data_IF_034811314543
#
_entry.id   IF_034811314543
#
_cell.length_a   1.000
_cell.length_b   1.000
_cell.length_c   1.000
_cell.angle_alpha   90.00
_cell.angle_beta   90.00
_cell.angle_gamma   90.00
#
_symmetry.space_group_name_H-M   'P 1'
#
loop_
_entity.id
_entity.type
_entity.pdbx_description
1 polymer ?
#
# COMPACT_ATOMS: atom_id res chain seq x y z
N UNK A 1 -11.28 10.27 -26.27
CA UNK A 1 -10.27 11.24 -25.56
C UNK A 1 -8.73 10.18 -24.97
N UNK A 2 -8.00 10.33 -24.83
CA UNK A 2 -6.66 9.43 -24.78
C UNK A 2 -6.45 10.06 -23.23
N UNK A 3 -6.80 9.16 -21.94
CA UNK A 3 -6.61 8.98 -20.44
C UNK A 3 -5.09 9.80 -20.65
N UNK A 4 -5.18 10.73 -19.00
CA UNK A 4 -4.36 11.20 -18.61
C UNK A 4 -3.06 10.34 -17.61
N UNK A 5 -2.13 9.92 -17.92
CA UNK A 5 -1.17 9.27 -16.73
C UNK A 5 -1.28 9.36 -15.11
N UNK A 6 -1.72 9.15 -14.31
CA UNK A 6 -1.25 9.15 -12.92
C UNK A 6 0.17 8.07 -12.59
N UNK A 7 1.06 9.13 -12.79
CA UNK A 7 2.51 8.82 -12.94
C UNK A 7 3.04 8.42 -11.40
N UNK A 8 2.71 7.43 -10.79
CA UNK A 8 3.66 6.99 -9.30
C UNK A 8 4.78 6.99 -9.42
N UNK A 9 5.20 6.30 -10.26
CA UNK A 9 7.18 6.83 -10.52
C UNK A 9 7.20 8.87 -9.65
N UNK A 10 7.00 9.46 -10.85
CA UNK A 10 6.84 10.83 -10.74
C UNK A 10 6.74 11.12 -8.92
N UNK A 11 5.50 10.74 -8.51
CA UNK A 11 4.83 10.85 -7.36
C UNK A 11 5.83 10.18 -6.23
N UNK A 12 5.97 9.33 -6.49
CA UNK A 12 7.06 8.53 -5.19
C UNK A 12 8.79 9.24 -5.36
N UNK A 13 8.99 9.61 -6.39
CA UNK A 13 10.20 10.93 -6.01
C UNK A 13 9.94 11.94 -5.80
N UNK A 14 8.61 12.54 -5.94
CA UNK A 14 8.55 13.53 -5.11
C UNK A 14 8.21 13.50 -3.61
N UNK A 15 7.63 12.58 -3.52
CA UNK A 15 6.96 12.31 -2.03
C UNK A 15 8.31 11.97 -1.13
N UNK A 16 9.10 10.84 -1.58
CA UNK A 16 10.80 10.48 -1.21
C UNK A 16 11.50 11.49 -1.07
N UNK A 17 11.59 12.66 -1.57
CA UNK A 17 12.41 13.77 -1.74
C UNK A 17 11.45 14.34 -0.16
N UNK A 18 10.68 14.77 0.43
CA UNK A 18 10.20 14.95 0.93
C UNK A 18 10.22 14.64 2.48
N UNK A 19 9.95 13.03 2.38
CA UNK A 19 10.59 12.23 3.59
C UNK A 19 11.81 12.38 3.74
N UNK A 20 13.04 12.41 2.77
CA UNK A 20 14.30 12.98 3.15
C UNK A 20 14.80 13.71 4.02
N UNK A 21 13.72 14.81 3.69
CA UNK A 21 14.24 16.42 4.34
C UNK A 21 13.74 15.96 5.44
N UNK A 22 12.22 15.51 5.97
CA UNK A 22 12.50 15.46 7.16
C UNK A 22 12.37 14.63 7.77
N UNK A 23 13.27 13.46 7.30
CA UNK A 23 14.17 12.76 8.19
C UNK A 23 15.52 13.27 8.44
N UNK A 24 16.26 14.10 7.74
CA UNK A 24 17.03 14.95 8.00
C UNK A 24 16.57 15.78 8.93
N UNK A 25 15.72 17.07 9.47
CA UNK A 25 15.36 17.91 10.60
C UNK A 25 15.24 16.73 11.35
N UNK A 26 14.72 15.20 12.00
CA UNK A 26 15.12 15.24 12.81
C UNK A 26 15.98 14.30 13.18
N UNK A 27 16.89 13.66 12.20
CA UNK A 27 18.46 13.83 12.27
C UNK A 27 18.89 14.23 13.00
N UNK A 28 18.50 15.96 12.67
CA UNK A 28 19.44 17.00 13.38
C UNK A 28 19.05 17.32 14.96
N UNK A 29 17.86 16.49 15.27
CA UNK A 29 17.07 16.23 16.76
C UNK A 29 17.45 14.99 17.58
N UNK A 30 18.92 14.23 16.74
CA UNK A 30 18.76 13.52 17.55
C UNK A 30 18.60 12.11 17.38
N UNK A 31 16.67 11.62 16.22
CA UNK A 31 16.11 10.83 16.09
C UNK A 31 16.69 10.65 14.80
N UNK A 32 17.04 9.53 14.33
CA UNK A 32 16.91 8.69 12.77
C UNK A 32 16.12 7.54 12.73
N UNK A 33 15.25 8.38 12.31
CA UNK A 33 13.67 7.28 11.78
C UNK A 33 14.05 5.49 11.43
N UNK A 34 13.68 4.86 11.93
CA UNK A 34 14.68 3.59 11.64
C UNK A 34 13.38 2.16 11.17
N UNK A 35 13.74 1.46 10.21
CA UNK A 35 13.04 0.44 9.45
C UNK A 35 13.35 -0.99 9.90
N UNK A 36 12.80 -2.08 10.11
CA UNK A 36 13.18 -2.97 10.45
C UNK A 36 12.13 -3.69 9.61
N UNK A 37 13.21 -4.39 8.51
CA UNK A 37 12.00 -5.42 7.56
C UNK A 37 12.34 -6.54 7.94
N UNK A 38 11.56 -7.96 8.00
CA UNK A 38 11.91 -9.47 8.49
C UNK A 38 11.12 -10.16 7.28
N UNK A 39 12.18 -10.97 6.09
CA UNK A 39 11.54 -11.96 5.61
C UNK A 39 12.15 -13.19 6.14
N UNK A 40 11.34 -14.24 6.03
CA UNK A 40 11.00 -15.60 6.18
C UNK A 40 11.21 -15.97 5.01
N UNK A 41 11.88 -17.24 4.48
CA UNK A 41 11.87 -18.27 3.48
C UNK A 41 12.90 -17.57 1.81
N UNK A 42 12.55 -18.07 0.91
CA UNK A 42 13.42 -17.86 -0.41
C UNK A 42 12.41 -17.35 -1.22
N UNK A 43 10.98 -16.76 -1.71
CA UNK A 43 10.19 -16.40 -2.13
C UNK A 43 10.35 -15.47 -3.24
N UNK A 44 10.94 -15.42 -4.57
CA UNK A 44 12.01 -14.58 -5.54
C UNK A 44 11.29 -13.04 -5.48
N UNK A 45 9.66 -13.27 -5.22
CA UNK A 45 9.13 -11.84 -5.51
C UNK A 45 9.63 -10.90 -3.86
N UNK A 46 9.16 -11.76 -3.40
CA UNK A 46 9.80 -10.81 -1.81
C UNK A 46 10.96 -10.65 -2.18
N UNK A 47 11.74 -11.09 -2.15
CA UNK A 47 13.13 -10.69 -2.41
C UNK A 47 13.63 -9.32 -3.14
N UNK A 48 12.73 -9.20 -4.51
CA UNK A 48 12.79 -8.00 -5.18
C UNK A 48 12.29 -7.10 -4.11
N UNK A 49 11.16 -7.12 -4.09
CA UNK A 49 10.41 -6.00 -2.75
C UNK A 49 10.86 -5.51 -1.54
N UNK A 50 11.32 -6.21 -1.19
CA UNK A 50 12.00 -6.56 0.14
C UNK A 50 13.56 -5.60 -0.17
N UNK A 51 14.18 -5.58 -1.25
CA UNK A 51 15.45 -4.90 -1.32
C UNK A 51 15.12 -3.56 -1.81
N UNK A 52 14.27 -3.53 -2.67
CA UNK A 52 13.60 -2.20 -3.00
C UNK A 52 13.09 -1.53 -2.11
N UNK A 53 12.79 -1.83 -0.94
CA UNK A 53 12.38 -0.88 0.51
C UNK A 53 13.45 -0.59 1.09
N UNK A 54 14.81 -1.69 1.31
CA UNK A 54 15.78 -1.47 2.10
C UNK A 54 16.27 0.24 1.46
N UNK A 55 17.11 -0.09 -0.24
CA UNK A 55 17.19 0.87 -1.16
C UNK A 55 16.56 2.27 -0.70
N UNK A 56 15.08 2.32 -0.78
CA UNK A 56 14.76 3.60 -0.45
C UNK A 56 14.46 4.13 0.56
N UNK A 57 14.96 3.40 1.88
CA UNK A 57 15.13 3.94 3.15
C UNK A 57 16.20 4.16 3.36
N UNK A 58 17.35 3.97 2.60
CA UNK A 58 18.87 4.52 2.74
C UNK A 58 19.08 5.43 1.67
N UNK A 59 18.41 5.22 0.39
CA UNK A 59 18.10 6.97 -0.44
C UNK A 59 17.43 7.89 0.32
N UNK A 60 16.20 7.52 1.65
CA UNK A 60 15.72 8.74 2.24
C UNK A 60 16.56 9.10 3.81
N UNK A 61 17.72 8.54 3.61
CA UNK A 61 18.36 8.89 5.17
C UNK A 61 17.72 7.82 6.22
N UNK A 62 16.83 7.14 5.91
CA UNK A 62 15.88 6.24 6.99
C UNK A 62 17.43 4.99 7.52
N UNK A 63 16.90 5.19 8.72
CA UNK A 63 18.32 3.64 9.61
C UNK A 63 17.28 2.28 8.79
N UNK A 64 17.38 1.54 8.18
CA UNK A 64 17.08 -0.15 7.69
C UNK A 64 18.05 -1.07 8.19
N UNK A 65 16.92 -2.15 8.72
CA UNK A 65 17.54 -3.49 9.04
C UNK A 65 16.94 -4.19 8.08
N UNK A 66 17.28 -5.20 7.73
CA UNK A 66 17.06 -6.52 7.15
C UNK A 66 16.99 -7.71 7.41
N UNK A 67 16.37 -8.37 8.23
CA UNK A 67 16.46 -9.36 8.93
C UNK A 67 16.12 -10.98 8.01
N UNK A 68 16.88 -11.55 7.43
CA UNK A 68 16.42 -12.88 6.41
C UNK A 68 16.94 -13.78 7.40
N UNK A 69 15.61 -14.95 7.07
CA UNK A 69 15.34 -15.54 7.95
C UNK A 69 15.26 -17.03 6.75
N UNK A 70 15.60 -18.62 7.40
CA UNK A 70 15.54 -19.31 6.73
C UNK A 70 13.79 -20.01 6.77
N UNK A 71 13.29 -20.72 5.30
CA UNK A 71 11.66 -21.43 5.34
C UNK A 71 11.58 -22.03 6.89
N UNK A 72 12.14 -22.53 7.78
CA UNK A 72 12.05 -23.41 8.79
C UNK A 72 11.75 -23.10 10.12
N UNK A 73 12.03 -21.58 9.69
CA UNK A 73 12.08 -20.69 11.52
C UNK A 73 10.44 -21.01 11.73
N UNK A 74 10.58 -21.04 13.05
CA UNK A 74 9.41 -21.66 13.37
C UNK A 74 8.54 -20.33 14.08
N UNK A 75 7.55 -20.55 14.11
CA UNK A 75 6.28 -19.22 14.67
C UNK A 75 6.85 -18.70 15.85
N UNK A 76 6.94 -19.34 16.40
CA UNK A 76 7.69 -19.16 18.33
C UNK A 76 8.75 -18.34 17.89
N UNK A 77 9.79 -18.23 17.13
CA UNK A 77 11.22 -17.75 17.14
C UNK A 77 10.49 -16.55 16.05
N UNK A 78 9.78 -16.10 15.00
CA UNK A 78 9.27 -15.31 15.00
C UNK A 78 8.67 -14.12 15.91
N UNK A 79 8.06 -14.50 16.47
CA UNK A 79 7.18 -13.75 17.23
C UNK A 79 8.18 -13.64 18.57
N UNK A 80 9.15 -14.29 19.13
CA UNK A 80 10.13 -13.83 19.74
C UNK A 80 11.24 -12.52 19.08
N UNK A 81 11.12 -12.34 17.81
CA UNK A 81 12.29 -11.74 16.99
C UNK A 81 11.25 -10.21 16.72
N UNK A 82 9.90 -10.18 16.42
CA UNK A 82 9.21 -9.36 16.50
C UNK A 82 9.46 -8.65 17.78
N UNK A 83 9.14 -9.24 19.34
CA UNK A 83 8.99 -8.78 20.41
C UNK A 83 10.01 -8.07 20.76
N UNK A 84 11.59 -8.61 20.63
CA UNK A 84 12.81 -7.60 20.06
C UNK A 84 12.64 -6.34 19.71
N UNK A 85 12.39 -6.76 18.25
CA UNK A 85 11.95 -5.49 17.42
C UNK A 85 11.28 -4.32 18.33
N UNK A 86 9.89 -4.92 19.07
CA UNK A 86 9.45 -3.92 19.31
C UNK A 86 9.74 -2.81 20.20
N UNK A 87 10.97 -3.50 21.53
CA UNK A 87 11.36 -3.27 22.14
C UNK A 87 12.58 -2.87 21.89
N UNK A 88 13.02 -2.16 20.76
CA UNK A 88 14.10 -1.48 19.86
C UNK A 88 13.50 -0.18 20.02
N UNK A 89 14.24 0.84 20.97
CA UNK A 89 14.29 2.24 20.80
C UNK A 89 15.24 2.97 19.30
N UNK A 90 15.44 1.94 18.32
CA UNK A 90 16.12 2.58 16.94
C UNK A 90 15.36 2.11 16.20
N UNK A 91 14.10 1.19 16.61
CA UNK A 91 13.31 0.89 15.87
C UNK A 91 12.14 1.73 15.61
N UNK A 92 11.37 2.45 14.73
CA UNK A 92 10.21 3.13 14.65
C UNK A 92 9.02 2.19 13.61
N UNK A 93 9.18 1.41 12.57
CA UNK A 93 8.61 0.77 11.98
C UNK A 93 9.06 -0.84 11.83
N UNK A 94 8.04 -1.79 11.96
CA UNK A 94 8.32 -3.25 11.79
C UNK A 94 7.14 -3.59 10.70
N UNK A 95 8.02 -4.13 9.58
CA UNK A 95 7.42 -4.95 8.33
C UNK A 95 7.97 -6.22 8.33
N UNK A 96 6.80 -7.42 8.25
CA UNK A 96 7.02 -8.94 8.38
C UNK A 96 6.52 -9.11 6.74
N UNK A 97 7.63 -9.36 5.66
CA UNK A 97 6.82 -9.92 4.57
C UNK A 97 6.45 -11.40 4.27
N UNK A 98 5.44 -10.52 3.57
CA UNK A 98 4.34 -11.55 3.19
C UNK A 98 4.75 -12.12 1.90
N UNK A 99 4.07 -13.60 1.09
CA UNK A 99 3.66 -14.53 2.29
C UNK A 99 4.62 -14.92 3.53
N UNK A 100 4.56 -15.62 3.94
CA UNK A 100 5.08 -16.43 5.19
C UNK A 100 4.98 -17.41 4.97
N UNK A 101 5.67 -18.74 5.37
CA UNK A 101 5.68 -20.12 5.31
C UNK A 101 4.47 -20.51 5.95
N UNK A 102 3.80 -21.72 5.37
CA UNK A 102 2.96 -22.45 5.83
C UNK A 102 2.05 -22.69 6.85
N UNK A 103 3.37 -22.92 7.54
CA UNK A 103 3.45 -23.37 9.25
C UNK A 103 3.42 -22.13 10.01
N UNK A 104 3.48 -21.26 9.50
CA UNK A 104 3.19 -19.85 10.43
C UNK A 104 1.77 -18.90 10.32
N UNK A 105 1.11 -18.82 11.39
CA UNK A 105 0.25 -18.03 11.14
C UNK A 105 0.81 -16.22 10.99
N UNK A 106 -0.05 -15.75 9.50
CA UNK A 106 0.61 -14.74 9.17
C UNK A 106 -0.18 -13.37 10.18
N UNK A 107 -1.10 -14.00 10.45
CA UNK A 107 -2.18 -13.10 11.90
C UNK A 107 -1.73 -12.63 12.76
N UNK A 108 -1.16 -13.97 13.59
CA UNK A 108 -0.50 -13.60 14.75
C UNK A 108 0.63 -13.09 14.88
N UNK A 109 1.41 -12.85 13.91
CA UNK A 109 2.81 -12.57 14.00
C UNK A 109 2.47 -11.20 13.19
N UNK A 110 1.15 -10.69 12.56
CA UNK A 110 0.69 -8.93 12.82
C UNK A 110 0.79 -8.62 14.04
N UNK A 111 -0.18 -9.54 14.78
CA UNK A 111 -0.75 -8.85 15.38
C UNK A 111 0.06 -8.69 16.85
N UNK A 112 1.81 -9.62 16.55
CA UNK A 112 2.71 -9.30 17.86
C UNK A 112 3.05 -7.99 17.22
N UNK A 113 3.27 -7.09 16.39
CA UNK A 113 3.76 -6.24 15.79
C UNK A 113 3.04 -4.63 16.51
N UNK A 114 4.09 -4.59 17.45
CA UNK A 114 3.16 -3.03 18.45
C UNK A 114 2.36 -2.13 17.49
N UNK A 115 1.34 -1.51 17.21
CA UNK A 115 0.34 -0.45 17.06
C UNK A 115 1.16 0.50 16.66
N UNK A 116 1.85 0.81 17.31
CA UNK A 116 2.81 2.10 16.99
C UNK A 116 3.99 1.96 16.37
N UNK A 117 4.35 0.76 15.91
CA UNK A 117 5.29 0.37 14.84
C UNK A 117 4.61 -0.67 13.64
N UNK A 118 3.08 -0.50 13.53
CA UNK A 118 2.95 -1.08 12.29
C UNK A 118 2.60 -0.09 11.24
N UNK A 119 3.96 -0.09 10.59
CA UNK A 119 3.80 1.13 9.54
C UNK A 119 3.28 0.34 8.35
N UNK A 120 3.00 -1.05 8.18
CA UNK A 120 2.10 -1.35 7.00
C UNK A 120 0.67 -1.14 7.41
N UNK A 121 0.20 -1.02 8.28
CA UNK A 121 -1.19 -0.62 9.29
C UNK A 121 -2.47 -2.05 8.55
N UNK A 122 -1.28 -2.96 8.83
CA UNK A 122 -2.28 -4.41 9.07
C UNK A 122 -2.83 -5.08 10.47
N UNK A 123 -2.43 -4.32 11.73
CA UNK A 123 -2.66 -4.76 12.88
C UNK A 123 -4.20 -4.36 13.04
N UNK A 124 -4.80 -5.14 13.82
CA UNK A 124 -6.13 -4.56 14.00
C UNK A 124 -6.52 -3.35 14.56
N UNK A 125 -5.50 -2.93 15.31
CA UNK A 125 -5.55 -1.77 15.78
C UNK A 125 -5.48 -0.47 14.96
N UNK A 126 -4.54 -0.96 14.04
CA UNK A 126 -4.46 -0.01 12.69
C UNK A 126 -5.73 0.11 11.84
N UNK A 127 -6.43 -0.96 11.63
CA UNK A 127 -7.37 -1.16 10.83
C UNK A 127 -9.04 -0.74 11.52
N UNK A 128 -9.10 -0.88 12.88
CA UNK A 128 -9.84 -0.77 13.60
C UNK A 128 -9.76 1.22 14.02
N UNK A 129 -9.01 1.76 14.06
CA UNK A 129 -8.58 3.37 13.79
C UNK A 129 -8.90 3.60 12.88
N UNK A 130 -8.63 3.44 11.58
CA UNK A 130 -9.27 3.43 10.26
C UNK A 130 -10.93 3.85 10.15
N UNK A 131 -11.66 2.47 10.88
CA UNK A 131 -13.11 2.42 10.84
C UNK A 131 -13.00 3.08 11.16
N UNK A 132 -12.94 3.73 12.23
CA UNK A 132 -13.62 4.57 13.36
C UNK A 132 -13.30 5.94 12.96
N UNK A 133 -12.44 6.43 11.92
CA UNK A 133 -12.01 7.94 11.86
C UNK A 133 -11.03 8.11 13.05
N UNK A 134 -10.30 7.24 13.69
CA UNK A 134 -9.54 7.69 14.62
C UNK A 134 -8.12 7.87 14.40
N UNK A 135 -7.12 8.33 15.13
CA UNK A 135 -5.45 8.52 14.14
C UNK A 135 -4.83 7.12 14.51
N UNK A 136 -4.16 6.81 13.20
CA UNK A 136 -3.75 5.14 13.38
C UNK A 136 -2.75 5.03 11.80
N UNK A 137 -2.02 4.02 11.84
CA UNK A 137 -1.27 4.05 10.46
C UNK A 137 -2.17 3.70 9.67
N UNK A 138 -2.07 4.49 7.70
CA UNK A 138 -3.20 3.54 6.90
C UNK A 138 -2.39 2.59 6.27
N UNK A 139 -2.70 1.55 5.35
CA UNK A 139 -2.61 0.85 4.98
C UNK A 139 -1.73 1.17 3.81
N UNK A 140 -0.41 0.84 3.27
CA UNK A 140 0.23 1.72 2.62
C UNK A 140 -0.31 1.88 0.75
N UNK A 141 -0.84 0.62 0.78
CA UNK A 141 -1.26 0.61 -0.52
C UNK A 141 -2.52 1.21 -0.73
N UNK A 142 -3.65 1.41 -0.46
CA UNK A 142 -4.70 2.39 -0.02
C UNK A 142 -4.36 3.34 -0.24
N UNK A 143 -3.10 4.26 0.67
CA UNK A 143 -2.57 5.03 0.84
C UNK A 143 -2.12 6.00 0.12
N UNK A 144 -1.40 4.50 -0.69
CA UNK A 144 -1.01 5.21 -1.94
C UNK A 144 -2.13 5.93 -3.09
N UNK A 145 -2.85 4.82 -3.18
CA UNK A 145 -4.17 5.63 -4.11
C UNK A 145 -4.34 6.79 -3.85
N UNK A 146 -4.71 6.94 -2.73
CA UNK A 146 -5.57 8.59 -1.78
C UNK A 146 -4.25 9.24 -2.15
N UNK A 147 -2.82 9.00 -2.25
CA UNK A 147 -2.50 10.36 -2.92
C UNK A 147 -1.98 10.44 -3.81
N UNK A 148 -2.36 9.55 -5.02
CA UNK A 148 -2.22 9.54 -5.96
C UNK A 148 -3.50 10.56 -6.98
N UNK A 149 -4.46 10.28 -6.32
CA UNK A 149 -5.69 10.64 -6.32
C UNK A 149 -5.74 12.49 -5.92
N UNK A 150 -5.22 12.72 -4.99
CA UNK A 150 -5.10 14.21 -5.09
C UNK A 150 -3.84 14.76 -5.42
N UNK A 151 -2.81 14.33 -5.63
CA UNK A 151 -1.65 14.35 -6.80
C UNK A 151 -2.21 15.38 -8.26
N UNK A 152 -4.10 15.00 -8.43
CA UNK A 152 -4.51 14.93 -9.82
C UNK A 152 -5.68 16.04 -9.00
N UNK A 153 -5.30 16.36 -7.94
CA UNK A 153 -6.67 17.48 -7.16
C UNK A 153 -7.55 17.12 -7.88
N UNK A 154 -7.97 15.86 -7.31
CA UNK A 154 -9.65 14.58 -7.62
C UNK A 154 -10.23 14.73 -6.52
N UNK A 155 -11.17 15.81 -6.58
CA UNK A 155 -12.11 15.99 -5.16
C UNK A 155 -13.56 14.73 -5.30
N UNK A 156 -13.21 13.89 -4.32
CA UNK A 156 -13.72 12.62 -3.93
C UNK A 156 -15.16 13.24 -3.03
N UNK A 157 -15.82 14.00 -3.18
CA UNK A 157 -16.61 14.65 -2.22
C UNK A 157 -17.86 14.51 -3.42
N UNK A 158 -18.85 13.46 -2.78
CA UNK A 158 -20.01 13.35 -3.61
C UNK A 158 -19.88 12.46 -4.75
N UNK A 159 -18.62 11.73 -5.25
CA UNK A 159 -18.10 10.63 -5.78
C UNK A 159 -18.61 9.60 -5.55
N UNK A 160 -19.34 8.74 -6.75
CA UNK A 160 -19.04 7.41 -6.61
C UNK A 160 -18.10 6.44 -6.73
N UNK A 161 -17.30 5.89 -5.94
CA UNK A 161 -16.20 4.94 -5.91
C UNK A 161 -16.67 3.70 -5.90
N UNK A 162 -15.70 3.30 -6.85
CA UNK A 162 -16.42 1.26 -7.25
C UNK A 162 -14.28 0.91 -6.56
N UNK A 163 -15.01 0.05 -5.64
CA UNK A 163 -13.69 -1.06 -5.42
C UNK A 163 -13.63 -2.58 -5.94
N UNK A 164 -13.16 -2.95 -6.59
CA UNK A 164 -13.50 -4.54 -7.05
C UNK A 164 -11.82 -5.19 -5.94
N UNK A 165 -12.32 -5.96 -5.58
CA UNK A 165 -11.53 -6.66 -4.45
C UNK A 165 -12.21 -6.26 -2.81
N UNK A 166 -11.76 -7.18 -1.85
CA UNK A 166 -12.50 -7.02 -1.03
C UNK A 166 -10.90 -7.67 0.21
N UNK A 167 -9.87 -7.24 -0.40
CA UNK A 167 -8.62 -8.35 1.02
C UNK A 167 -8.73 -7.18 1.89
N UNK A 168 -8.16 -7.46 3.10
CA UNK A 168 -8.02 -6.96 4.18
C UNK A 168 -6.70 -5.88 4.15
N UNK A 169 -5.59 -5.99 3.26
CA UNK A 169 -4.84 -5.41 3.02
C UNK A 169 -5.28 -4.22 1.95
N UNK A 170 -6.07 -4.67 1.05
CA UNK A 170 -6.02 -3.48 0.02
C UNK A 170 -7.96 -2.98 -0.27
N UNK A 171 -8.39 -3.96 -0.33
CA UNK A 171 -10.28 -3.47 -0.55
C UNK A 171 -10.78 -3.03 0.07
N UNK A 172 -10.90 -3.65 1.48
CA UNK A 172 -11.71 -3.08 2.59
C UNK A 172 -10.99 -1.69 2.94
N UNK A 173 -10.23 -1.61 3.45
CA UNK A 173 -9.41 -0.43 3.65
C UNK A 173 -9.31 0.71 3.00
N UNK A 174 -9.37 0.20 1.11
CA UNK A 174 -9.36 1.57 0.43
C UNK A 174 -10.48 2.17 0.10
N UNK A 175 -11.98 1.30 0.65
CA UNK A 175 -12.93 1.61 0.65
C UNK A 175 -13.79 2.36 1.89
N UNK A 176 -12.39 2.03 2.83
CA UNK A 176 -13.14 2.70 4.19
C UNK A 176 -12.35 4.25 3.76
N UNK A 177 -11.35 4.53 3.26
CA UNK A 177 -10.64 5.56 3.12
C UNK A 177 -11.33 6.51 1.60
N UNK A 178 -12.05 5.73 0.62
CA UNK A 178 -12.06 6.57 -0.12
C UNK A 178 -13.90 7.33 0.52
N UNK A 179 -14.29 7.05 1.49
CA UNK A 179 -15.63 6.98 2.35
C UNK A 179 -15.10 8.11 3.45
N UNK A 180 -14.38 8.19 4.17
CA UNK A 180 -13.62 8.93 4.96
C UNK A 180 -13.72 10.70 3.71
N UNK A 181 -12.90 10.86 2.91
CA UNK A 181 -13.03 11.30 1.97
C UNK A 181 -14.59 12.21 1.34
N UNK A 182 -15.78 11.66 1.61
CA UNK A 182 -17.20 11.71 1.77
C UNK A 182 -17.02 11.22 -0.29
N UNK A 183 -16.78 10.24 -0.28
CA UNK A 183 -17.33 9.26 -1.30
C UNK A 183 -18.39 8.60 -1.11
N UNK A 184 -19.53 7.89 -2.23
CA UNK A 184 -20.30 7.23 -1.91
C UNK A 184 -19.25 5.49 -2.36
N UNK A 185 -19.54 4.87 -2.05
CA UNK A 185 -18.45 3.43 -1.65
C UNK A 185 -19.30 2.36 -2.19
N UNK A 186 -19.04 1.60 -3.07
CA UNK A 186 -19.38 0.19 -3.45
C UNK A 186 -17.94 -0.62 -3.52
N UNK A 187 -18.42 -2.14 -2.97
CA UNK A 187 -17.65 -3.04 -2.74
C UNK A 187 -18.01 -4.43 -3.30
N UNK A 188 -17.04 -4.28 -4.60
CA UNK A 188 -17.23 -5.60 -5.69
C UNK A 188 -16.22 -6.76 -5.29
N UNK A 189 -16.47 -7.65 -5.66
CA UNK A 189 -15.82 -8.78 -5.35
C UNK A 189 -16.56 -9.77 -6.20
N UNK A 190 -15.95 -11.18 -6.17
CA UNK A 190 -16.03 -12.45 -6.84
C UNK A 190 -17.60 -13.24 -7.55
N UNK A 191 -18.30 -12.50 -6.27
CA UNK A 191 -19.92 -13.13 -6.20
C UNK A 191 -20.59 -11.96 -6.53
N UNK A 192 -20.06 -10.49 -7.09
CA UNK A 192 -20.67 -9.62 -7.46
C UNK A 192 -21.63 -10.22 -8.18
N UNK A 193 -23.31 -9.75 -8.89
CA UNK A 193 -23.63 -10.74 -9.76
C UNK A 193 -23.54 -10.01 -11.31
N UNK A 194 -23.44 -8.37 -11.12
CA UNK A 194 -23.27 -7.68 -12.64
C UNK A 194 -22.06 -6.88 -12.26
N UNK A 195 -20.73 -7.30 -12.25
CA UNK A 195 -19.80 -6.28 -12.46
C UNK A 195 -19.92 -4.85 -12.60
N UNK A 196 -20.47 -4.85 -14.20
CA UNK A 196 -20.14 -4.27 -15.31
C UNK A 196 -21.16 -2.99 -14.62
N UNK A 197 -22.84 -3.28 -14.26
CA UNK A 197 -23.83 -2.41 -13.97
C UNK A 197 -22.98 -1.81 -12.78
N UNK A 198 -22.00 -1.91 -11.47
CA UNK A 198 -21.58 -1.17 -11.09
C UNK A 198 -20.35 -0.10 -11.21
N UNK A 199 -19.63 -0.76 -12.12
CA UNK A 199 -18.51 0.25 -12.37
C UNK A 199 -18.85 0.91 -13.26
N UNK A 200 -20.39 0.60 -14.27
CA UNK A 200 -20.85 2.14 -14.61
C UNK A 200 -21.06 3.20 -14.38
N UNK A 201 -21.51 3.19 -12.90
CA UNK A 201 -21.92 4.24 -12.48
C UNK A 201 -20.65 5.14 -11.39
N UNK A 202 -19.28 4.35 -11.62
CA UNK A 202 -18.20 5.03 -10.90
C UNK A 202 -18.02 5.93 -11.35
N UNK A 203 -17.41 7.01 -10.68
CA UNK A 203 -16.99 8.32 -10.88
C UNK A 203 -15.13 7.68 -10.44
N UNK A 204 -14.36 7.10 -10.12
CA UNK A 204 -13.32 6.41 -9.54
C UNK A 204 -13.73 4.32 -9.40
N UNK A 205 -12.50 4.04 -9.53
CA UNK A 205 -12.37 2.31 -9.94
C UNK A 205 -11.26 2.12 -9.29
N UNK A 206 -11.38 1.48 -8.32
CA UNK A 206 -9.82 0.74 -7.82
C UNK A 206 -9.89 -0.77 -8.15
N UNK A 207 -9.30 -1.47 -9.03
CA UNK A 207 -9.17 -2.57 -8.62
C UNK A 207 -8.04 -2.94 -8.46
N UNK A 208 -8.35 -4.20 -7.51
CA UNK A 208 -7.48 -4.83 -6.97
C UNK A 208 -7.72 -6.35 -6.36
N UNK A 209 -7.57 -7.38 -7.45
CA UNK A 209 -8.17 -8.59 -7.65
C UNK A 209 -6.72 -9.78 -7.94
N UNK A 210 -5.90 -8.99 -8.55
CA UNK A 210 -5.00 -10.10 -8.57
C UNK A 210 -5.12 -10.74 -9.77
N UNK A 211 -5.76 -10.14 -10.43
CA UNK A 211 -6.20 -11.25 -11.87
C UNK A 211 -6.40 -9.98 -13.32
N UNK A 212 -5.54 -10.47 -14.59
CA UNK A 212 -5.34 -9.86 -16.00
C UNK A 212 -7.24 -9.70 -16.42
N UNK A 213 -6.96 -8.06 -16.58
CA UNK A 213 -7.99 -7.75 -17.79
C UNK A 213 -9.29 -8.19 -17.02
N UNK A 214 -9.68 -7.97 -15.80
CA UNK A 214 -11.03 -7.88 -15.12
C UNK A 214 -12.00 -6.97 -14.97
N UNK A 215 -11.25 -5.49 -15.35
CA UNK A 215 -12.10 -4.64 -15.53
C UNK A 215 -11.30 -4.34 -17.28
N UNK A 216 -12.48 -4.14 -18.05
CA UNK A 216 -12.23 -4.03 -19.84
C UNK A 216 -13.18 -2.49 -20.16
N UNK A 217 -12.89 -1.46 -21.50
CA UNK A 217 -13.13 -1.08 -21.85
C UNK A 217 -14.90 -0.66 -21.38
N UNK A 218 -15.88 -1.42 -22.12
CA UNK A 218 -16.97 -0.94 -22.12
C UNK A 218 -17.48 -0.95 -20.44
N UNK A 219 -17.06 -1.19 -19.49
CA UNK A 219 -16.92 -1.63 -17.95
C UNK A 219 -16.67 -0.08 -17.08
N UNK A 220 -15.92 1.14 -17.99
CA UNK A 220 -16.05 2.26 -17.49
C UNK A 220 -16.56 3.28 -18.15
N UNK A 221 -17.70 3.98 -17.65
CA UNK A 221 -17.66 5.44 -17.74
C UNK A 221 -16.92 6.48 -18.46
N UNK A 222 -17.43 7.07 -19.55
CA UNK A 222 -16.22 7.71 -20.17
C UNK A 222 -16.12 9.34 -18.94
N UNK A 223 -14.75 9.42 -18.80
CA UNK A 223 -14.14 10.14 -18.00
C UNK A 223 -14.04 10.09 -16.27
N UNK A 224 -14.24 8.51 -16.39
CA UNK A 224 -13.90 8.10 -14.85
C UNK A 224 -12.60 8.09 -14.20
N UNK A 225 -11.97 8.16 -13.41
CA UNK A 225 -10.60 7.93 -12.85
C UNK A 225 -10.42 6.30 -12.41
N UNK A 226 -8.93 5.83 -13.11
CA UNK A 226 -9.22 3.96 -12.91
C UNK A 226 -7.79 4.04 -12.55
N UNK A 227 -7.73 3.40 -10.94
CA UNK A 227 -6.58 2.79 -10.42
C UNK A 227 -6.54 1.12 -10.11
N UNK A 228 -5.31 0.85 -10.89
CA UNK A 228 -4.73 -0.60 -10.93
C UNK A 228 -4.06 -0.50 -9.92
N UNK A 229 -4.33 -1.52 -8.94
CA UNK A 229 -4.05 -2.04 -8.47
C UNK A 229 -2.76 -3.44 -8.25
N UNK A 230 -3.50 -4.12 -9.19
CA UNK A 230 -3.10 -5.80 -10.05
C UNK A 230 -1.70 -6.01 -9.90
N UNK A 231 -0.86 -6.48 -10.12
CA UNK A 231 0.69 -7.27 -10.06
C UNK A 231 0.93 -8.32 -10.60
N UNK A 232 0.19 -8.70 -11.83
CA UNK A 232 0.21 -10.05 -12.50
C UNK A 232 1.34 -10.31 -13.66
N UNK A 233 1.91 -11.06 -13.80
CA UNK A 233 2.54 -11.28 -15.00
C UNK A 233 1.92 -11.72 -16.61
N UNK A 234 2.18 -11.40 -17.15
CA UNK A 234 1.42 -11.38 -19.07
C UNK A 234 2.01 -12.85 -19.29
N UNK A 235 1.38 -13.12 -20.26
CA UNK A 235 2.21 -14.57 -20.90
C UNK A 235 3.47 -14.42 -21.57
N UNK A 236 4.37 -13.29 -22.04
CA UNK A 236 5.84 -12.86 -21.91
C UNK A 236 6.55 -13.27 -20.45
N UNK A 237 5.82 -13.16 -19.82
CA UNK A 237 6.15 -12.82 -18.20
C UNK A 237 6.80 -11.38 -17.71
N UNK A 238 6.67 -10.22 -18.41
CA UNK A 238 5.96 -8.93 -17.92
C UNK A 238 5.16 -8.89 -16.94
N UNK A 239 5.26 -7.52 -16.28
CA UNK A 239 4.05 -6.99 -15.45
C UNK A 239 3.28 -6.32 -15.83
N UNK A 240 1.83 -6.58 -15.37
CA UNK A 240 0.62 -6.24 -15.80
C UNK A 240 -0.65 -6.01 -15.16
N UNK A 241 -1.17 -5.28 -14.77
CA UNK A 241 -1.87 -5.16 -14.05
C UNK A 241 -3.59 -5.45 -14.19
N UNK A 242 -4.48 -5.74 -13.30
CA UNK A 242 -6.42 -6.19 -13.74
C UNK A 242 -7.16 -5.75 -14.22
N UNK A 243 -6.43 -4.39 -15.13
CA UNK A 243 -6.88 -3.69 -16.30
C UNK A 243 -6.47 -3.91 -17.30
N UNK A 244 -7.47 -4.04 -18.12
CA UNK A 244 -7.12 -3.97 -19.96
C UNK A 244 -6.40 -2.48 -20.46
N UNK A 245 -5.38 -2.03 -20.09
CA UNK A 245 -4.96 -0.83 -20.02
C UNK A 245 -5.67 -0.22 -21.88
N UNK A 246 -4.98 -0.74 -22.23
CA UNK A 246 -5.33 -0.21 -23.75
C UNK A 246 -6.54 0.47 -24.24
N UNK A 247 -7.67 -0.56 -23.60
CA UNK A 247 -9.01 -0.55 -24.02
C UNK A 247 -9.48 0.53 -23.50
N UNK A 248 -9.10 0.61 -21.64
CA UNK A 248 -9.62 1.31 -20.63
C UNK A 248 -9.17 3.29 -21.04
N UNK A 249 -7.89 2.77 -21.52
CA UNK A 249 -7.07 4.21 -21.18
C UNK A 249 -7.58 5.06 -22.95
N UNK A 250 -8.59 4.44 -23.36
CA UNK A 250 -9.64 5.77 -24.46
C UNK A 250 -10.63 6.24 -24.11
N UNK A 251 -11.38 5.38 -23.03
CA UNK A 251 -12.89 6.07 -21.87
C UNK A 251 -12.39 6.62 -20.77
N UNK A 252 -11.34 5.84 -19.73
CA UNK A 252 -11.17 7.16 -18.65
C UNK A 252 -10.50 8.27 -19.20
N UNK A 253 -11.47 9.24 -17.73
CA UNK A 253 -10.09 10.64 -18.20
C UNK A 253 -8.83 10.38 -17.53
N UNK A 254 -8.09 9.53 -16.19
CA UNK A 254 -7.15 9.50 -15.91
C UNK A 254 -6.92 7.57 -15.29
N UNK A 255 -5.96 7.33 -15.63
CA UNK A 255 -5.32 5.62 -15.46
C UNK A 255 -4.10 5.64 -15.11
N UNK A 256 -3.78 4.66 -13.98
CA UNK A 256 -2.60 3.81 -13.45
C UNK A 256 -1.65 3.31 -14.45
N UNK A 257 -0.64 3.62 -15.16
CA UNK A 257 0.06 2.73 -15.57
C UNK A 257 0.42 1.48 -14.89
N UNK A 258 0.50 0.05 -14.96
CA UNK A 258 0.93 -1.39 -14.72
C UNK A 258 2.18 -1.66 -15.76
N UNK A 259 3.70 -1.25 -15.49
CA UNK A 259 4.09 -1.06 -13.97
C UNK A 259 4.41 0.35 -14.45
N UNK A 260 4.76 1.05 -12.98
CA UNK A 260 5.01 2.50 -12.68
C UNK A 260 3.88 3.44 -12.15
N UNK A 261 2.91 2.34 -11.77
CA UNK A 261 1.31 3.28 -11.17
C UNK A 261 1.42 3.14 -9.58
N UNK A 262 0.50 2.37 -8.99
CA UNK A 262 0.45 1.91 -7.42
C UNK A 262 1.74 1.71 -6.88
N UNK A 263 2.43 0.64 -7.53
CA UNK A 263 3.08 -0.47 -6.78
C UNK A 263 4.47 0.84 -6.22
N UNK A 264 4.99 1.52 -7.24
CA UNK A 264 6.27 2.52 -6.15
C UNK A 264 5.62 2.87 -5.15
N UNK A 265 4.31 3.74 -5.42
CA UNK A 265 3.54 4.32 -3.86
C UNK A 265 3.08 3.68 -2.73
N UNK A 266 3.23 2.61 -2.77
CA UNK A 266 3.08 1.53 -2.02
C UNK A 266 4.32 1.57 -0.91
N UNK A 267 5.48 1.45 -1.68
CA UNK A 267 7.14 1.42 -0.82
C UNK A 267 6.91 2.95 -0.08
N UNK A 268 6.79 4.04 -0.74
CA UNK A 268 7.21 5.24 -0.48
C UNK A 268 6.04 5.84 0.92
N UNK A 269 4.44 4.77 0.86
CA UNK A 269 3.88 5.46 1.99
C UNK A 269 4.27 4.42 3.14
N UNK A 270 5.23 3.46 3.10
CA UNK A 270 5.79 2.94 4.28
C UNK A 270 6.64 3.75 4.67
N UNK A 271 7.77 4.50 4.14
CA UNK A 271 8.54 5.40 4.74
C UNK A 271 8.04 6.26 5.20
N UNK A 272 6.87 7.04 4.68
CA UNK A 272 5.89 8.34 4.85
C UNK A 272 5.51 7.50 6.56
N UNK A 273 5.04 6.38 6.92
CA UNK A 273 4.21 6.02 7.75
C UNK A 273 5.82 5.53 9.23
N UNK A 274 7.09 5.24 8.61
CA UNK A 274 7.98 5.13 9.30
C UNK A 274 8.23 6.55 9.43
N UNK A 275 8.37 7.24 8.96
CA UNK A 275 8.94 8.92 9.11
C UNK A 275 8.19 9.44 10.27
N UNK A 276 6.56 9.15 10.02
CA UNK A 276 5.46 9.70 11.03
C UNK A 276 5.61 8.82 12.25
N UNK A 277 5.77 7.77 12.20
CA UNK A 277 6.52 6.52 13.78
C UNK A 277 7.82 7.63 14.72
N UNK A 278 8.51 7.78 13.70
CA UNK A 278 9.76 8.23 14.61
C UNK A 278 9.16 9.58 15.04
N UNK A 279 8.70 10.34 14.12
CA UNK A 279 8.11 11.79 14.56
C UNK A 279 7.17 11.85 15.83
N UNK A 280 6.20 11.07 16.38
CA UNK A 280 5.44 10.47 17.22
C UNK A 280 6.24 10.42 18.13
N UNK A 281 7.13 9.31 18.08
CA UNK A 281 7.78 9.01 19.30
C UNK A 281 8.73 9.62 19.51
N UNK A 282 9.43 10.84 18.50
CA UNK A 282 10.15 11.96 19.64
C UNK A 282 9.50 12.86 20.19
N UNK A 283 7.67 13.10 19.49
CA UNK A 283 7.53 14.26 20.62
C UNK A 283 6.72 13.80 21.79
N UNK A 284 6.52 12.56 22.21
CA UNK A 284 6.18 11.56 23.34
C UNK A 284 7.34 11.81 24.02
N UNK A 285 8.74 11.79 23.93
CA UNK A 285 9.72 11.56 24.85
C UNK A 285 10.00 13.33 25.21
#
# INVERSE_FOLDING_TARGET
>A
MTAQLIDGNALSKQLRGQVAERATALKARGVTPGLAVVLVGDNPASQVYVRNKVKACQDSGLHSVLEKYEADMSEADLLARVEALNNDPSIHGILVQLPLPAHIDAQKVIEAISPLKDVDGFHIASAGALMTGMPGFWPCTPYGCMKMLESIGYDLKGKHAVVIGRSNIVGKPMALMLLQKNATVTICHSATRDLKAQTLQADVIVAAVGKRNVLTADMVRPGAVVLDVGMNRNDEGKLCGDVDFDGVREVASHITPVPGGVGPMTITMLLVNTLEAAERAAAGA
#
